data_IF_722373529957
#
_entry.id   IF_722373529957
#
_cell.length_a   1.000
_cell.length_b   1.000
_cell.length_c   1.000
_cell.angle_alpha   90.00
_cell.angle_beta   90.00
_cell.angle_gamma   90.00
#
_symmetry.space_group_name_H-M   'P 1'
#
loop_
_entity.id
_entity.type
_entity.pdbx_description
1 polymer ?
#
# COMPACT_ATOMS: atom_id res chain seq x y z
N UNK A 1 -5.53 -21.58 1.38
CA UNK A 1 -6.18 -20.19 1.49
C UNK A 1 -5.24 -19.32 0.53
N UNK A 2 -5.36 -19.55 -0.90
CA UNK A 2 -5.00 -18.18 -1.53
C UNK A 2 -5.46 -17.35 -1.70
N UNK A 3 -5.69 -16.24 -0.56
CA UNK A 3 -6.74 -15.07 -0.76
C UNK A 3 -6.18 -14.22 -2.18
N UNK A 4 -6.90 -13.99 -3.30
CA UNK A 4 -6.66 -13.13 -4.20
C UNK A 4 -6.86 -12.09 -3.92
N UNK A 5 -5.97 -10.88 -4.54
CA UNK A 5 -5.72 -9.73 -4.67
C UNK A 5 -7.26 -9.06 -4.73
N UNK A 6 -7.89 -8.38 -4.64
CA UNK A 6 -9.35 -7.55 -4.98
C UNK A 6 -9.15 -6.02 -5.63
N UNK A 7 -9.16 -6.19 -6.63
CA UNK A 7 -9.09 -5.17 -7.84
C UNK A 7 -10.44 -4.25 -7.82
N UNK A 8 -10.65 -2.86 -7.66
CA UNK A 8 -11.72 -2.44 -7.53
C UNK A 8 -11.34 -0.97 -8.49
N UNK A 9 -12.38 -0.48 -9.81
CA UNK A 9 -12.39 0.79 -10.16
C UNK A 9 -13.63 1.28 -10.01
N UNK A 10 -13.52 2.60 -10.11
CA UNK A 10 -14.34 3.79 -9.97
C UNK A 10 -13.91 4.99 -10.66
N UNK A 11 -14.79 5.55 -10.63
CA UNK A 11 -14.78 7.05 -11.39
C UNK A 11 -14.31 8.59 -10.52
N UNK A 12 -13.53 8.87 -10.54
CA UNK A 12 -13.28 11.03 -9.48
C UNK A 12 -12.98 11.36 -11.09
N UNK A 13 -13.88 12.39 -11.10
CA UNK A 13 -13.84 13.54 -12.13
C UNK A 13 -13.24 13.12 -13.53
N UNK A 14 -14.28 12.43 -14.06
CA UNK A 14 -14.31 11.53 -15.53
C UNK A 14 -12.80 10.96 -15.23
N UNK A 15 -11.64 10.66 -14.80
CA UNK A 15 -10.76 9.49 -14.52
C UNK A 15 -11.30 7.98 -14.12
N UNK A 16 -10.99 7.21 -14.57
CA UNK A 16 -11.08 5.76 -13.63
C UNK A 16 -9.81 5.87 -13.14
N UNK A 17 -9.90 5.36 -12.04
CA UNK A 17 -9.07 5.18 -10.61
C UNK A 17 -8.85 3.26 -10.45
N UNK A 18 -8.26 2.63 -10.58
CA UNK A 18 -7.69 1.32 -10.28
C UNK A 18 -7.29 1.56 -8.75
N UNK A 19 -8.41 0.63 -7.58
CA UNK A 19 -7.12 0.08 -6.26
C UNK A 19 -7.49 -1.20 -6.37
N UNK A 20 -6.10 -1.53 -5.75
CA UNK A 20 -5.66 -2.90 -5.54
C UNK A 20 -6.05 -3.37 -3.89
N UNK A 21 -6.70 -4.25 -3.59
CA UNK A 21 -6.05 -4.56 -2.28
C UNK A 21 -5.39 -5.45 -1.87
N UNK A 22 -3.94 -5.60 -1.17
CA UNK A 22 -2.76 -6.57 -0.81
C UNK A 22 -2.88 -6.82 0.60
N UNK A 23 -2.53 -8.00 0.40
CA UNK A 23 -3.17 -8.51 2.15
C UNK A 23 -2.03 -9.92 2.35
N UNK A 24 -1.19 -10.01 1.37
CA UNK A 24 -0.17 -11.35 1.37
C UNK A 24 1.46 -10.40 0.78
N UNK A 25 2.46 -11.30 1.51
CA UNK A 25 3.72 -10.88 1.17
C UNK A 25 4.19 -10.91 -0.61
N UNK A 26 3.71 -11.88 -1.56
CA UNK A 26 3.93 -12.25 -2.75
C UNK A 26 3.42 -10.74 -3.55
N UNK A 27 1.97 -10.55 -3.06
CA UNK A 27 1.18 -9.79 -4.35
C UNK A 27 1.96 -8.69 -3.60
N UNK A 28 1.99 -8.08 -2.48
CA UNK A 28 3.00 -6.91 -2.25
C UNK A 28 4.19 -6.63 -3.07
N UNK A 29 5.51 -7.94 -2.92
CA UNK A 29 6.30 -7.95 -4.04
C UNK A 29 6.63 -7.66 -5.24
N UNK A 30 4.86 -8.47 -5.99
CA UNK A 30 4.56 -7.95 -7.35
C UNK A 30 4.32 -6.90 -7.28
N UNK A 31 3.46 -6.61 -6.94
CA UNK A 31 3.08 -4.74 -6.93
C UNK A 31 3.87 -3.51 -7.04
N UNK A 32 4.66 -3.58 -5.71
CA UNK A 32 6.05 -2.88 -5.97
C UNK A 32 6.82 -2.84 -7.08
N UNK A 33 6.75 -4.23 -7.69
CA UNK A 33 7.72 -4.44 -8.73
C UNK A 33 7.29 -3.80 -10.09
N UNK A 34 5.79 -4.07 -10.03
CA UNK A 34 5.19 -3.39 -11.23
C UNK A 34 4.93 -1.72 -11.50
N UNK A 35 4.40 -1.19 -9.42
CA UNK A 35 4.97 0.01 -9.72
C UNK A 35 5.99 0.81 -9.94
N UNK A 36 7.35 -0.27 -9.33
CA UNK A 36 8.63 0.66 -10.06
C UNK A 36 8.91 0.66 -11.79
N UNK A 37 8.42 -0.63 -11.88
CA UNK A 37 8.27 -0.67 -13.83
C UNK A 37 7.82 0.43 -13.89
N UNK A 38 6.48 0.77 -13.98
CA UNK A 38 5.77 1.75 -14.54
C UNK A 38 6.16 3.00 -14.21
N UNK A 39 6.64 3.56 -13.08
CA UNK A 39 7.93 4.99 -12.44
C UNK A 39 8.47 4.99 -13.64
N UNK A 40 9.73 3.66 -13.55
CA UNK A 40 10.90 3.85 -14.43
C UNK A 40 10.91 4.31 -15.93
N UNK A 41 9.76 3.39 -16.48
CA UNK A 41 9.53 3.48 -17.88
C UNK A 41 8.51 4.80 -18.31
N UNK A 42 8.27 5.49 -17.50
CA UNK A 42 7.45 7.00 -17.70
C UNK A 42 8.66 7.88 -18.38
N UNK A 43 8.41 8.20 -19.72
CA UNK A 43 9.55 8.69 -20.47
C UNK A 43 9.11 10.58 -20.07
N UNK A 44 8.13 10.48 -18.81
CA UNK A 44 7.91 12.23 -19.16
C UNK A 44 9.41 13.25 -17.76
N UNK A 45 9.44 14.43 -18.63
CA UNK A 45 10.53 15.38 -17.46
C UNK A 45 10.22 15.34 -16.30
N UNK A 46 8.98 15.08 -15.68
CA UNK A 46 8.40 15.10 -14.26
C UNK A 46 8.98 14.41 -13.61
N UNK A 47 9.03 14.87 -11.81
CA UNK A 47 9.64 14.21 -10.93
C UNK A 47 8.94 13.07 -10.64
N UNK A 48 9.70 12.06 -10.44
CA UNK A 48 8.58 10.79 -10.01
C UNK A 48 7.98 10.83 -8.54
N UNK A 49 6.58 10.78 -8.71
CA UNK A 49 6.05 11.46 -7.59
C UNK A 49 5.22 10.16 -6.90
N UNK A 50 5.38 9.17 -6.31
CA UNK A 50 4.18 8.30 -5.21
C UNK A 50 3.51 8.93 -4.38
N UNK A 51 2.52 9.03 -4.56
CA UNK A 51 1.34 8.97 -3.17
C UNK A 51 1.57 8.49 -2.18
N UNK A 52 1.59 8.38 -1.08
CA UNK A 52 1.45 7.57 0.11
C UNK A 52 0.26 8.36 1.46
N UNK A 53 -0.05 7.28 1.80
CA UNK A 53 -0.82 7.24 3.17
C UNK A 53 -0.97 6.64 3.78
N UNK A 54 -0.47 7.08 5.13
CA UNK A 54 -0.36 5.85 6.29
C UNK A 54 -2.13 5.77 7.07
N UNK A 55 -2.06 4.75 7.60
CA UNK A 55 -3.52 4.51 8.69
C UNK A 55 -2.78 3.42 9.09
N UNK A 56 -3.38 3.81 10.73
CA UNK A 56 -2.64 3.62 12.19
C UNK A 56 -4.58 2.73 12.51
N UNK A 57 -3.64 1.51 13.62
CA UNK A 57 -5.44 0.97 14.29
C UNK A 57 -5.15 1.42 15.89
N UNK A 58 -6.22 2.14 15.76
CA UNK A 58 -5.91 2.75 17.88
C UNK A 58 -7.09 1.36 18.31
N UNK A 59 -6.58 0.82 18.96
CA UNK A 59 -7.01 -0.32 20.10
C UNK A 59 -7.22 0.72 21.12
N UNK A 60 -8.82 0.61 22.06
CA UNK A 60 -9.11 1.01 23.29
C UNK A 60 -8.59 -0.20 24.10
N UNK A 61 -7.56 0.57 24.39
CA UNK A 61 -7.04 -0.46 25.87
C UNK A 61 -7.85 -0.09 27.13
N UNK A 62 -8.21 -1.75 27.89
CA UNK A 62 -8.75 -1.52 29.39
C UNK A 62 -7.87 -0.42 30.44
N UNK A 63 -8.12 0.27 30.70
CA UNK A 63 -7.59 0.96 31.96
C UNK A 63 -6.29 0.72 32.77
N UNK A 64 -5.14 1.10 32.62
CA UNK A 64 -4.08 0.60 33.43
C UNK A 64 -2.96 -0.01 32.90
N UNK A 65 -2.92 -0.56 31.13
CA UNK A 65 -1.61 -1.01 30.27
C UNK A 65 -1.08 -0.06 29.39
N UNK A 66 -0.10 -0.30 29.14
CA UNK A 66 0.91 0.88 28.28
C UNK A 66 0.41 1.47 27.24
N UNK A 67 -0.05 2.04 26.52
CA UNK A 67 -0.09 1.93 25.18
C UNK A 67 0.53 1.15 24.20
N UNK A 68 -0.72 -0.06 24.24
CA UNK A 68 0.60 -1.20 22.95
C UNK A 68 0.56 -0.84 21.46
N UNK A 69 1.19 0.08 20.98
CA UNK A 69 2.02 0.65 20.26
C UNK A 69 0.70 1.12 19.01
N UNK A 70 0.94 2.55 18.88
CA UNK A 70 0.77 3.13 16.99
C UNK A 70 0.97 1.91 16.62
N UNK A 71 0.78 0.88 15.74
CA UNK A 71 0.57 0.14 14.90
C UNK A 71 0.25 0.60 13.33
N UNK A 72 1.05 0.70 11.86
CA UNK A 72 0.69 0.99 10.97
C UNK A 72 -0.46 -0.47 10.54
N UNK A 73 -1.57 -0.39 10.56
CA UNK A 73 -2.57 -1.52 9.59
C UNK A 73 -2.73 -0.83 8.27
N UNK A 74 -3.05 -0.17 7.29
CA UNK A 74 -2.78 0.15 6.03
C UNK A 74 -1.48 1.05 5.92
N UNK A 75 -1.42 0.90 4.57
CA UNK A 75 -0.15 2.18 3.85
C UNK A 75 -1.21 1.60 2.50
N UNK A 76 -1.30 3.45 1.86
CA UNK A 76 -1.70 3.58 0.24
C UNK A 76 -0.37 4.08 -0.11
N UNK A 77 -0.44 3.12 -1.73
CA UNK A 77 0.36 3.58 -2.51
C UNK A 77 -0.16 4.28 -3.81
N UNK A 78 -0.01 5.43 -3.96
CA UNK A 78 -1.17 6.10 -5.52
C UNK A 78 0.15 6.28 -6.61
N UNK A 79 0.07 6.14 -7.88
CA UNK A 79 0.92 5.98 -8.77
C UNK A 79 -0.30 6.60 -9.46
N UNK A 80 -0.36 8.15 -11.05
CA UNK A 80 -1.32 8.06 -11.74
C UNK A 80 -2.38 7.59 -11.45
N UNK A 81 -3.45 6.88 -12.10
CA UNK A 81 -4.77 6.30 -11.60
C UNK A 81 -4.85 5.12 -10.56
N UNK A 82 -3.33 4.66 -10.93
CA UNK A 82 -3.46 2.90 -10.00
C UNK A 82 -3.10 3.38 -8.33
N UNK A 83 -4.01 2.74 -7.36
CA UNK A 83 -3.52 3.03 -6.28
C UNK A 83 -3.56 1.33 -5.30
N UNK A 84 -2.75 1.47 -4.52
CA UNK A 84 -2.53 -0.34 -3.91
C UNK A 84 -2.80 0.24 -2.22
N UNK A 85 -3.88 -0.80 -1.95
CA UNK A 85 -4.03 -0.89 -0.26
C UNK A 85 -3.27 -1.78 0.20
N UNK A 86 -2.78 -1.42 1.25
CA UNK A 86 -1.59 -2.79 1.49
C UNK A 86 -2.11 -3.01 3.22
N UNK A 87 -2.63 -3.99 3.22
CA UNK A 87 -2.96 -4.64 4.55
C UNK A 87 -2.25 -5.30 5.07
N UNK A 88 -0.96 -4.31 5.97
CA UNK A 88 0.29 -4.37 6.99
C UNK A 88 -0.11 -5.38 8.33
N UNK A 89 -1.36 -4.83 8.96
CA UNK A 89 -1.84 -5.64 9.66
C UNK A 89 -2.43 -6.98 9.76
N UNK A 90 -2.61 -7.56 8.52
CA UNK A 90 -3.23 -8.99 8.14
C UNK A 90 -1.48 -10.00 7.78
N UNK A 91 -0.59 -9.14 7.17
CA UNK A 91 0.49 -9.88 7.23
C UNK A 91 1.26 -10.82 8.04
N UNK A 92 1.43 -11.75 8.16
CA UNK A 92 2.27 -12.71 9.22
C UNK A 92 3.23 -12.57 9.73
N UNK A 93 4.39 -11.95 8.35
CA UNK A 93 5.67 -11.41 8.16
C UNK A 93 5.78 -9.72 7.68
N UNK A 94 7.17 -9.53 8.47
CA UNK A 94 7.63 -8.18 8.17
C UNK A 94 7.91 -8.27 6.90
N UNK A 95 7.34 -6.94 6.12
CA UNK A 95 7.15 -7.07 4.62
C UNK A 95 8.59 -5.51 4.08
N UNK A 96 9.78 -6.35 4.14
CA UNK A 96 10.85 -5.99 4.21
C UNK A 96 11.49 -5.35 2.61
N UNK A 97 10.47 -5.90 1.54
CA UNK A 97 10.48 -5.25 0.20
C UNK A 97 10.04 -3.77 0.68
N UNK A 98 8.75 -3.60 0.97
CA UNK A 98 8.33 -2.02 1.40
C UNK A 98 9.07 -1.00 2.09
N UNK A 99 10.47 -1.78 2.78
CA UNK A 99 11.44 -0.42 3.38
C UNK A 99 12.19 -0.37 2.53
N UNK A 100 12.38 -1.18 1.63
CA UNK A 100 13.36 -1.38 0.35
C UNK A 100 12.82 -0.62 -0.53
N UNK A 101 11.42 -0.84 -0.71
CA UNK A 101 10.70 0.39 -1.86
C UNK A 101 11.25 1.94 -1.65
N UNK A 102 10.61 2.06 0.02
CA UNK A 102 10.32 3.56 0.54
C UNK A 102 11.95 4.19 0.99
N UNK A 103 13.05 4.05 0.73
CA UNK A 103 14.26 4.27 1.13
C UNK A 103 14.64 4.50 -0.28
N UNK A 104 14.20 4.32 -1.44
CA UNK A 104 15.00 4.92 -2.83
C UNK A 104 14.74 6.21 -3.18
#
# INVERSE_FOLDING_TARGET
NETMSNTHKFTIDRRELTTTVIATLPELYQCLKDLLSTITTEHSVSKRVVGLGIEKKFEAMPLGRPQMGDRVALLNLCHGTTCFIIQLARMTSPPFCLSAFLQR
#
